data_IF_270341625204
#
_entry.id   IF_270341625204
#
_cell.length_a   1.000
_cell.length_b   1.000
_cell.length_c   1.000
_cell.angle_alpha   90.00
_cell.angle_beta   90.00
_cell.angle_gamma   90.00
#
_symmetry.space_group_name_H-M   'P 1'
#
loop_
_entity.id
_entity.type
_entity.pdbx_description
1 polymer ?
#
# COMPACT_ATOMS: atom_id res chain seq x y z
N UNK A 1 7.50 8.64 14.44
CA UNK A 1 8.57 7.16 14.27
C UNK A 1 7.31 6.47 12.87
N UNK A 2 8.17 6.37 12.19
CA UNK A 2 7.39 5.88 10.40
C UNK A 2 6.91 4.32 11.03
N UNK A 3 5.67 3.80 10.75
CA UNK A 3 5.13 2.79 10.74
C UNK A 3 5.80 2.12 9.27
N UNK A 4 6.17 1.05 9.54
CA UNK A 4 6.95 -0.43 8.89
C UNK A 4 5.67 -1.47 8.46
N UNK A 5 4.96 -1.56 7.14
CA UNK A 5 4.16 -2.95 7.20
C UNK A 5 4.88 -3.66 6.06
N UNK A 6 4.62 -5.04 6.36
CA UNK A 6 5.66 -5.90 5.77
C UNK A 6 4.54 -7.33 5.18
N UNK A 7 4.52 -7.30 4.11
CA UNK A 7 3.66 -8.64 3.45
C UNK A 7 4.25 -9.43 2.57
N UNK A 8 4.50 -10.93 2.81
CA UNK A 8 4.67 -11.74 1.61
C UNK A 8 3.93 -12.28 0.87
N UNK A 9 4.11 -11.32 -0.32
CA UNK A 9 3.37 -12.03 -1.78
C UNK A 9 3.90 -13.62 -2.27
N UNK A 10 3.49 -14.10 -2.90
CA UNK A 10 3.60 -15.49 -3.61
C UNK A 10 4.81 -15.03 -4.53
N UNK A 11 6.08 -15.93 -4.82
CA UNK A 11 7.46 -15.70 -5.60
C UNK A 11 8.05 -14.48 -4.88
N UNK A 12 8.13 -14.67 -4.18
CA UNK A 12 9.46 -14.05 -3.55
C UNK A 12 9.31 -12.56 -3.38
N UNK A 13 8.03 -11.91 -4.16
CA UNK A 13 8.19 -10.12 -3.97
C UNK A 13 7.41 -9.71 -2.56
N UNK A 14 8.56 -8.58 -1.81
CA UNK A 14 8.50 -8.30 -1.01
C UNK A 14 7.70 -6.63 -1.04
N UNK A 15 6.46 -6.45 -0.53
CA UNK A 15 5.98 -5.30 -0.38
C UNK A 15 6.71 -4.75 1.09
N UNK A 16 6.70 -3.34 1.13
CA UNK A 16 7.28 -2.59 2.34
C UNK A 16 6.47 -1.30 2.13
N UNK A 17 5.45 -1.01 2.80
CA UNK A 17 5.00 0.40 2.99
C UNK A 17 5.13 1.12 4.42
N UNK A 18 5.75 1.93 4.26
CA UNK A 18 5.95 3.06 5.21
C UNK A 18 4.97 4.75 5.00
N UNK A 19 4.73 4.53 6.34
CA UNK A 19 3.15 5.63 6.98
C UNK A 19 3.82 6.47 7.99
N UNK A 20 2.96 7.20 8.11
CA UNK A 20 3.13 7.77 10.33
C UNK A 20 1.71 7.40 10.14
N UNK A 21 0.89 6.92 9.69
CA UNK A 21 -0.80 6.21 10.03
C UNK A 21 -1.10 5.21 9.41
N UNK A 22 -1.58 4.28 10.42
CA UNK A 22 -2.05 3.08 9.80
C UNK A 22 -3.51 3.06 10.45
N UNK A 23 -4.37 2.65 9.99
CA UNK A 23 -5.74 2.54 10.41
C UNK A 23 -6.17 0.91 9.65
N UNK A 24 -6.87 -0.72 11.20
CA UNK A 24 -7.03 -1.16 10.43
C UNK A 24 -8.90 -1.10 10.47
N UNK A 25 -9.48 -1.42 9.32
CA UNK A 25 -10.84 -2.03 9.32
C UNK A 25 -10.81 -3.80 9.44
N UNK A 26 -11.03 -4.17 11.03
CA UNK A 26 -11.31 -5.86 10.91
C UNK A 26 -12.57 -6.01 9.42
N UNK A 27 -13.70 -5.17 9.76
CA UNK A 27 -14.70 -5.54 9.60
C UNK A 27 -15.02 -5.69 7.86
N UNK A 28 -13.96 -4.83 7.24
CA UNK A 28 -13.90 -4.90 5.63
C UNK A 28 -13.01 -5.64 5.44
N UNK A 29 -11.72 -6.01 6.27
CA UNK A 29 -10.14 -6.52 5.92
C UNK A 29 -9.70 -5.61 5.70
N UNK A 30 -9.43 -4.45 5.69
CA UNK A 30 -8.56 -3.38 5.20
C UNK A 30 -7.96 -2.48 5.66
N UNK A 31 -6.60 -2.52 5.47
CA UNK A 31 -5.21 -2.04 5.80
C UNK A 31 -5.10 -0.16 5.18
N UNK A 32 -5.24 0.93 5.87
CA UNK A 32 -5.40 1.95 5.03
C UNK A 32 -4.50 2.73 5.96
N UNK A 33 -3.01 3.15 4.92
CA UNK A 33 -1.88 3.62 5.70
C UNK A 33 -1.67 5.05 5.16
N UNK A 34 -1.59 6.24 5.51
CA UNK A 34 -1.72 7.51 5.46
C UNK A 34 -0.74 8.28 5.80
N UNK A 35 -0.68 9.54 5.20
CA UNK A 35 0.46 10.77 5.65
C UNK A 35 1.93 10.08 5.48
N UNK A 36 2.39 10.98 4.41
CA UNK A 36 3.64 10.33 4.10
C UNK A 36 3.75 8.83 3.36
N UNK A 37 2.91 8.53 2.65
CA UNK A 37 3.07 7.26 2.20
C UNK A 37 4.18 7.07 1.69
N UNK A 38 4.96 5.81 1.47
CA UNK A 38 5.81 5.17 0.85
C UNK A 38 5.80 4.05 0.80
N UNK A 39 5.68 3.60 -0.44
CA UNK A 39 5.61 2.28 -1.07
C UNK A 39 6.81 1.64 -1.58
N UNK A 40 7.48 0.52 -1.49
CA UNK A 40 9.10 0.05 -2.01
C UNK A 40 8.50 -2.01 -2.30
N UNK A 41 8.96 -1.93 -3.78
CA UNK A 41 8.78 -3.33 -4.12
C UNK A 41 9.69 -3.48 -5.22
N UNK A 42 10.84 -4.24 -4.86
CA UNK A 42 11.77 -4.42 -6.02
C UNK A 42 12.66 -3.18 -6.19
N UNK A 43 12.63 -2.88 -7.25
CA UNK A 43 13.05 -1.43 -8.17
C UNK A 43 12.13 -0.90 -7.92
N UNK A 44 11.10 -0.87 -7.70
CA UNK A 44 9.68 0.37 -7.56
C UNK A 44 9.34 1.15 -6.19
N UNK A 45 9.33 2.38 -6.55
CA UNK A 45 9.20 2.97 -5.87
C UNK A 45 7.93 3.87 -5.86
N UNK A 46 6.95 3.74 -4.79
CA UNK A 46 5.60 4.82 -5.15
C UNK A 46 5.28 6.15 -3.75
N UNK A 47 5.21 7.49 -3.93
CA UNK A 47 4.79 7.88 -2.87
C UNK A 47 3.51 8.40 -3.04
N UNK A 48 2.53 8.43 -1.90
CA UNK A 48 1.17 8.95 -2.16
C UNK A 48 0.55 9.43 -0.99
N UNK A 49 -0.64 10.06 -0.64
CA UNK A 49 -1.11 10.77 0.63
C UNK A 49 -1.70 9.44 1.15
N UNK A 50 -1.97 8.59 0.28
CA UNK A 50 -2.95 7.55 1.17
C UNK A 50 -2.43 5.57 0.22
N UNK A 51 -2.72 4.93 1.30
CA UNK A 51 -2.63 3.03 0.28
C UNK A 51 -4.27 2.83 1.06
N UNK A 52 -4.45 2.66 0.46
CA UNK A 52 -5.66 1.09 0.91
C UNK A 52 -4.73 -0.36 0.43
N UNK A 53 -5.18 -1.13 1.39
CA UNK A 53 -4.87 -2.57 1.10
C UNK A 53 -5.75 -3.98 1.67
N UNK A 54 -6.37 -4.28 0.75
CA UNK A 54 -7.36 -5.08 1.31
C UNK A 54 -7.33 -6.65 1.12
N UNK A 55 -7.18 -6.73 2.44
CA UNK A 55 -6.60 -8.64 2.96
C UNK A 55 -7.21 -9.62 2.39
N UNK A 56 -8.14 -9.71 1.95
CA UNK A 56 -9.39 -10.30 1.25
C UNK A 56 -9.10 -11.11 -0.11
N UNK A 57 -8.49 -10.05 -0.82
CA UNK A 57 -8.21 -10.20 -2.12
C UNK A 57 -6.68 -9.28 -2.79
N UNK A 58 -5.59 -9.47 -1.54
CA UNK A 58 -4.42 -8.83 -2.02
C UNK A 58 -4.33 -8.03 -2.98
N UNK A 59 -5.28 -7.19 -2.81
CA UNK A 59 -4.97 -5.38 -3.87
C UNK A 59 -4.63 -4.66 -3.05
N UNK A 60 -4.13 -3.50 -3.58
CA UNK A 60 -3.40 -2.24 -3.55
C UNK A 60 -3.63 -1.21 -4.06
N UNK A 61 -4.42 -0.42 -3.80
CA UNK A 61 -4.53 0.87 -4.60
C UNK A 61 -3.92 2.27 -3.03
N UNK A 62 -3.51 2.75 -4.34
CA UNK A 62 -2.59 4.26 -4.07
C UNK A 62 -3.70 5.84 -4.57
N UNK A 63 -3.27 6.48 -4.06
CA UNK A 63 -4.00 7.71 -4.00
C UNK A 63 -3.18 9.01 -3.62
N UNK A 64 -3.32 9.73 -4.69
CA UNK A 64 -2.48 11.13 -4.64
C UNK A 64 -3.41 12.58 -4.45
N UNK A 65 -3.20 13.94 -4.13
CA UNK A 65 -3.60 14.62 -3.98
C UNK A 65 -3.50 15.62 -5.39
N UNK A 66 -2.14 15.71 -5.49
CA UNK A 66 -1.00 16.58 -6.43
C UNK A 66 -1.77 16.54 -7.99
N UNK A 67 -2.63 16.92 -8.75
CA UNK A 67 -2.70 17.23 -10.19
C UNK A 67 -2.65 15.86 -10.95
N UNK A 68 -1.99 14.70 -10.89
CA UNK A 68 -2.03 13.34 -11.44
C UNK A 68 -2.49 12.57 -10.67
N UNK A 69 -3.81 12.66 -10.86
CA UNK A 69 -4.20 10.90 -10.11
C UNK A 69 -3.76 9.60 -10.67
N UNK A 70 -2.56 9.52 -10.09
CA UNK A 70 -1.96 8.05 -10.52
C UNK A 70 -2.79 6.86 -9.79
N UNK A 71 -3.68 6.49 -10.18
CA UNK A 71 -4.18 4.86 -9.72
C UNK A 71 -3.00 3.47 -10.54
N UNK A 72 -2.14 3.78 -9.64
CA UNK A 72 -2.22 2.55 -10.41
C UNK A 72 -2.46 1.14 -8.87
N UNK A 73 -3.09 0.66 -9.78
CA UNK A 73 -3.67 -0.60 -9.30
C UNK A 73 -2.55 -1.83 -9.32
N UNK A 74 -1.54 -1.79 -8.27
CA UNK A 74 -0.87 -2.93 -8.26
C UNK A 74 -1.62 -4.39 -7.95
N UNK A 75 -1.85 -4.98 -8.99
CA UNK A 75 -3.07 -6.64 -8.86
C UNK A 75 -1.88 -7.32 -8.81
N UNK A 76 -1.74 -8.67 -8.26
CA UNK A 76 -1.10 -9.66 -8.12
C UNK A 76 -0.95 -10.48 -9.76
N UNK A 77 0.19 -10.74 -10.18
CA UNK A 77 0.48 -11.78 -11.10
C UNK A 77 0.64 -13.09 -10.73
N UNK A 78 -0.78 -13.72 -11.22
CA UNK A 78 -1.14 -15.19 -11.22
C UNK A 78 -0.28 -16.37 -11.12
#
# INVERSE_FOLDING_TARGET
MPIKFHQFQNNNIFISIYSNKVFYEINKQIIIFTDNVRLQKNNIHITSDKIIFSVANKKLHAYSNNKNTTITSIIPIN
#
